data_IF_971989252160
#
_entry.id   IF_971989252160
#
_cell.length_a   1.000
_cell.length_b   1.000
_cell.length_c   1.000
_cell.angle_alpha   90.00
_cell.angle_beta   90.00
_cell.angle_gamma   90.00
#
_symmetry.space_group_name_H-M   'P 1'
#
loop_
_entity.id
_entity.type
_entity.pdbx_description
1 polymer ?
#
# COMPACT_ATOMS: atom_id res chain seq x y z
N UNK A 1 -9.12 -15.86 -2.67
CA UNK A 1 -8.32 -15.97 -1.94
C UNK A 1 -7.46 -14.41 -1.09
N UNK A 2 -6.84 -15.14 0.12
CA UNK A 2 -6.57 -14.05 0.56
C UNK A 2 -5.47 -14.27 1.58
N UNK A 3 -4.06 -13.65 1.92
CA UNK A 3 -3.02 -13.94 2.44
C UNK A 3 -3.03 -12.96 3.72
N UNK A 4 -2.31 -13.38 4.62
CA UNK A 4 -1.63 -13.11 5.77
C UNK A 4 -0.39 -12.53 5.27
N UNK A 5 0.20 -11.05 5.34
CA UNK A 5 1.13 -10.58 4.89
C UNK A 5 1.81 -9.35 5.89
N UNK A 6 3.36 -9.00 6.17
CA UNK A 6 3.50 -7.75 6.80
C UNK A 6 2.70 -6.78 6.83
N UNK A 7 2.30 -6.16 5.54
CA UNK A 7 0.70 -5.33 5.31
C UNK A 7 -0.90 -5.75 6.29
N UNK A 8 -0.47 -6.71 6.81
CA UNK A 8 -1.45 -7.31 7.38
C UNK A 8 -2.97 -8.24 6.45
N UNK A 9 -4.25 -8.52 6.31
CA UNK A 9 -5.05 -9.59 5.52
C UNK A 9 -5.39 -8.66 4.50
N UNK A 10 -4.59 -9.67 3.19
CA UNK A 10 -4.80 -8.91 1.42
C UNK A 10 -5.54 -9.60 0.91
N UNK A 11 -6.39 -9.12 0.55
CA UNK A 11 -7.54 -9.57 -0.62
C UNK A 11 -6.62 -9.97 -2.06
N UNK A 12 -6.59 -11.46 -2.84
CA UNK A 12 -6.13 -11.01 -3.81
C UNK A 12 -7.56 -11.28 -4.84
N UNK A 13 -7.46 -10.25 -5.53
CA UNK A 13 -8.83 -10.23 -6.51
C UNK A 13 -8.95 -10.94 -7.57
N UNK A 14 -10.04 -11.38 -7.99
CA UNK A 14 -9.84 -12.97 -9.20
C UNK A 14 -9.47 -12.25 -10.14
N UNK A 15 -10.29 -10.98 -10.68
CA UNK A 15 -10.41 -10.58 -12.25
C UNK A 15 -8.92 -10.12 -12.75
N UNK A 16 -7.83 -9.73 -12.08
CA UNK A 16 -6.40 -9.67 -12.57
C UNK A 16 -5.37 -10.43 -11.64
N UNK A 17 -5.88 -10.77 -10.88
CA UNK A 17 -5.06 -11.61 -9.43
C UNK A 17 -4.44 -10.27 -8.57
N UNK A 18 -4.38 -8.89 -8.81
CA UNK A 18 -3.60 -8.14 -7.96
C UNK A 18 -4.17 -7.84 -6.41
N UNK A 19 -3.02 -7.52 -5.69
CA UNK A 19 -3.92 -7.80 -4.24
C UNK A 19 -3.64 -6.82 -3.83
N UNK A 20 -4.87 -6.27 -3.33
CA UNK A 20 -5.92 -5.31 -2.91
C UNK A 20 -5.14 -4.92 -0.95
N UNK A 21 -4.37 -3.82 -1.53
CA UNK A 21 -3.30 -3.78 -0.39
C UNK A 21 -3.51 -1.75 0.11
N UNK A 22 -3.75 -1.26 1.53
CA UNK A 22 -3.11 -0.56 1.52
C UNK A 22 -2.32 0.32 1.21
N UNK A 23 -2.12 1.82 0.74
CA UNK A 23 -0.84 2.74 0.87
C UNK A 23 -0.84 3.42 1.63
N UNK A 24 0.78 3.51 2.04
CA UNK A 24 0.92 4.51 3.13
C UNK A 24 2.11 5.85 2.19
N UNK A 25 1.28 7.25 3.01
CA UNK A 25 2.55 7.99 2.36
C UNK A 25 2.87 8.65 3.72
N UNK A 26 4.65 8.55 3.15
CA UNK A 26 5.19 8.79 3.96
C UNK A 26 6.07 10.07 4.01
N UNK A 27 6.58 10.47 5.76
CA UNK A 27 7.30 11.62 5.11
C UNK A 27 8.51 11.22 5.85
N UNK A 28 10.05 11.48 4.97
CA UNK A 28 11.54 10.74 5.25
C UNK A 28 11.98 12.34 6.86
N UNK A 29 12.46 11.30 7.48
CA UNK A 29 12.68 12.01 9.13
C UNK A 29 13.50 11.20 9.00
N UNK A 30 14.98 11.99 10.08
CA UNK A 30 15.86 11.59 10.37
C UNK A 30 15.74 10.98 11.92
N UNK A 31 15.62 9.85 11.53
CA UNK A 31 15.77 9.04 12.87
C UNK A 31 16.42 8.90 13.68
N UNK A 32 16.51 8.68 15.52
CA UNK A 32 17.68 9.02 16.36
C UNK A 32 18.12 7.30 15.99
N UNK A 33 19.56 7.65 16.13
CA UNK A 33 20.52 6.13 16.17
C UNK A 33 20.28 5.38 14.44
N UNK A 34 19.92 6.67 13.70
CA UNK A 34 19.90 5.63 12.46
C UNK A 34 20.94 6.26 10.86
N UNK A 35 21.46 5.71 10.70
CA UNK A 35 22.47 6.16 10.05
C UNK A 35 21.83 6.55 8.40
N UNK A 36 20.41 6.26 8.26
CA UNK A 36 19.71 6.69 6.96
C UNK A 36 18.18 7.17 7.15
N UNK A 37 17.39 7.97 6.43
CA UNK A 37 16.31 8.64 6.60
C UNK A 37 15.47 7.27 6.32
N UNK A 38 14.41 7.79 7.90
CA UNK A 38 13.28 7.02 8.38
C UNK A 38 12.26 7.19 7.71
N UNK A 39 11.05 6.18 7.31
CA UNK A 39 9.68 6.51 7.07
C UNK A 39 8.97 6.71 7.77
N UNK A 40 8.23 8.09 8.02
CA UNK A 40 6.98 7.92 9.31
C UNK A 40 5.71 7.97 8.37
N UNK A 41 5.17 7.78 8.62
CA UNK A 41 3.63 7.49 8.39
C UNK A 41 2.92 8.41 8.72
N UNK A 42 2.42 9.22 7.63
CA UNK A 42 1.70 10.70 7.79
C UNK A 42 0.46 10.32 7.31
N UNK A 43 -0.59 9.30 6.55
CA UNK A 43 -1.62 9.10 6.07
C UNK A 43 -1.36 7.76 5.35
N UNK A 44 -2.56 7.00 5.54
CA UNK A 44 -2.99 5.69 5.50
C UNK A 44 -3.95 5.79 4.47
N UNK A 45 -4.06 5.37 3.35
CA UNK A 45 -4.86 4.91 2.06
C UNK A 45 -5.72 3.43 2.46
N UNK A 46 -6.99 3.46 1.66
CA UNK A 46 -7.84 2.37 2.03
C UNK A 46 -7.02 1.35 0.68
N UNK A 47 -7.15 -0.02 -0.18
CA UNK A 47 -6.51 -0.20 -1.13
C UNK A 47 -7.41 -0.21 -2.33
N UNK A 48 -8.51 -0.10 -1.90
CA UNK A 48 -10.02 -0.01 -3.33
C UNK A 48 -9.04 1.42 -3.56
N UNK A 49 -8.91 2.42 -3.20
CA UNK A 49 -8.03 3.82 -3.62
C UNK A 49 -6.64 3.81 -4.34
N UNK A 50 -6.10 3.22 -3.58
CA UNK A 50 -4.47 2.73 -3.91
C UNK A 50 -4.24 1.41 -4.70
N UNK A 51 -5.19 0.91 -5.04
CA UNK A 51 -5.06 -0.24 -6.35
C UNK A 51 -5.79 -0.02 -7.37
N UNK A 52 -5.56 0.46 -8.68
CA UNK A 52 -6.39 0.55 -10.07
C UNK A 52 -7.40 0.02 -10.29
N UNK A 53 -8.17 0.00 -10.88
CA UNK A 53 -9.46 -0.60 -11.18
C UNK A 53 -9.30 -2.02 -12.13
N UNK A 54 -9.95 -3.12 -11.77
CA UNK A 54 -9.95 -4.26 -12.19
C UNK A 54 -9.58 -4.55 -14.05
N UNK A 55 -8.01 -4.97 -14.16
CA UNK A 55 -7.94 -5.11 -15.86
C UNK A 55 -7.30 -3.32 -15.88
N UNK A 56 -7.34 -2.59 -15.79
CA UNK A 56 -6.82 -1.06 -15.98
C UNK A 56 -5.56 -0.81 -15.32
N UNK A 57 -4.54 -0.47 -16.04
CA UNK A 57 -3.21 -0.23 -16.16
C UNK A 57 -3.04 1.23 -14.66
N UNK A 58 -3.94 2.07 -14.83
CA UNK A 58 -4.76 3.91 -14.83
C UNK A 58 -5.67 3.84 -13.63
N UNK A 59 -5.01 4.84 -12.92
CA UNK A 59 -6.17 5.45 -11.84
C UNK A 59 -7.31 6.27 -12.67
N UNK A 60 -8.52 6.48 -12.05
CA UNK A 60 -9.23 7.18 -12.31
C UNK A 60 -9.03 8.75 -11.28
N UNK A 61 -8.98 9.69 -11.99
CA UNK A 61 -8.60 11.21 -11.38
C UNK A 61 -9.58 11.53 -10.17
#
# INVERSE_FOLDING_TARGET
VAIDDIKGHVAIRKCDHQAVQAGYMVKLVKGNGFSYPVPQIIATYPGDKTTPACNKMTFED
#
